data_IF_491884270726
#
_entry.id   IF_491884270726
#
_cell.length_a   1.000
_cell.length_b   1.000
_cell.length_c   1.000
_cell.angle_alpha   90.00
_cell.angle_beta   90.00
_cell.angle_gamma   90.00
#
_symmetry.space_group_name_H-M   'P 1'
#
loop_
_entity.id
_entity.type
_entity.pdbx_description
1 polymer ?
#
# COMPACT_ATOMS: atom_id res chain seq x y z
N UNK A 1 -9.11 3.68 1.27
CA UNK A 1 -8.67 4.80 1.21
C UNK A 1 -6.87 4.40 1.04
N UNK A 2 -6.21 4.70 -0.18
CA UNK A 2 -4.87 3.96 -0.17
C UNK A 2 -3.61 4.21 0.34
N UNK A 3 -2.63 3.85 0.93
CA UNK A 3 -1.42 4.16 1.09
C UNK A 3 -0.41 3.06 1.14
N UNK A 4 0.70 3.76 1.24
CA UNK A 4 2.16 2.78 1.32
C UNK A 4 2.62 1.89 2.40
N UNK A 5 3.26 1.05 2.78
CA UNK A 5 3.78 0.20 3.88
C UNK A 5 5.09 -0.15 3.69
N UNK A 6 5.98 0.25 4.21
CA UNK A 6 7.22 -0.82 3.39
C UNK A 6 6.53 -1.92 4.75
N UNK A 7 7.37 -3.41 4.27
CA UNK A 7 7.75 -4.79 4.41
C UNK A 7 8.03 -5.50 3.54
N UNK A 8 8.45 -6.28 4.08
CA UNK A 8 9.64 -7.57 3.32
C UNK A 8 10.14 -7.06 2.61
N UNK A 9 11.06 -5.96 2.11
CA UNK A 9 11.82 -5.74 2.01
C UNK A 9 11.42 -4.98 0.43
N UNK A 10 10.52 -4.18 0.31
CA UNK A 10 9.78 -3.79 -1.02
C UNK A 10 8.79 -2.57 0.23
N UNK A 11 8.29 -1.54 -1.15
CA UNK A 11 7.07 -0.73 -0.06
C UNK A 11 5.82 -0.98 -1.07
N UNK A 12 4.82 -1.43 -0.78
CA UNK A 12 3.39 -2.13 -0.46
C UNK A 12 2.32 -0.82 -0.67
N UNK A 13 1.39 -1.16 -1.18
CA UNK A 13 0.41 -0.92 -1.12
C UNK A 13 -0.60 -1.44 -0.52
N UNK A 14 -1.71 -0.77 -0.07
CA UNK A 14 -2.83 -1.23 0.60
C UNK A 14 -3.69 -0.39 0.90
N UNK A 15 -5.14 -1.17 1.19
CA UNK A 15 -6.12 -0.11 1.56
C UNK A 15 -6.55 -0.54 2.85
N UNK A 16 -6.49 0.53 3.25
CA UNK A 16 -7.15 0.57 4.77
C UNK A 16 -6.88 2.15 5.57
N UNK A 17 -7.81 2.38 6.41
CA UNK A 17 -7.65 4.09 7.57
C UNK A 17 -6.03 3.75 7.50
N UNK A 18 -5.26 2.49 8.19
CA UNK A 18 -4.68 3.03 9.31
C UNK A 18 -3.49 2.03 8.36
N UNK A 19 -2.21 2.48 8.83
CA UNK A 19 -1.03 1.77 8.93
C UNK A 19 -1.09 0.61 9.58
N UNK A 20 -0.56 -0.95 9.21
CA UNK A 20 -0.15 -1.85 10.12
C UNK A 20 0.55 -1.23 11.27
N UNK A 21 0.25 -2.49 12.73
CA UNK A 21 1.58 -1.99 13.61
C UNK A 21 2.44 -3.20 13.19
N UNK A 22 3.94 -2.98 13.90
CA UNK A 22 4.78 -3.96 13.62
C UNK A 22 4.29 -4.84 13.95
N UNK A 23 4.81 -6.36 13.18
CA UNK A 23 4.54 -7.58 13.72
C UNK A 23 2.96 -7.76 12.86
N UNK A 24 2.15 -6.84 12.20
CA UNK A 24 0.74 -7.04 11.40
C UNK A 24 1.08 -7.62 10.52
N UNK A 25 0.17 -8.70 9.92
CA UNK A 25 -0.20 -9.19 8.27
C UNK A 25 -0.92 -8.47 7.74
N UNK A 26 -0.94 -7.85 6.78
CA UNK A 26 -1.74 -7.49 5.30
C UNK A 26 -2.04 -7.61 4.29
N UNK A 27 -2.55 -7.55 3.95
CA UNK A 27 -2.76 -8.10 2.14
C UNK A 27 -2.37 -6.53 1.55
N UNK A 28 -1.49 -6.61 1.10
CA UNK A 28 -1.22 -5.72 0.20
C UNK A 28 -1.74 -5.67 -1.65
N UNK A 29 -2.09 -4.31 -1.84
CA UNK A 29 -2.68 -4.73 -3.52
C UNK A 29 -2.26 -5.28 -4.20
N UNK A 30 -1.20 -5.91 -4.49
CA UNK A 30 -0.45 -7.05 -5.50
C UNK A 30 -0.83 -8.03 -4.62
N UNK A 31 -1.70 -8.60 -4.00
CA UNK A 31 -2.08 -9.69 -3.89
C UNK A 31 -1.58 -10.72 -2.35
N UNK A 32 -0.18 -10.27 -2.45
CA UNK A 32 1.01 -10.48 -1.31
C UNK A 32 0.32 -10.35 -0.08
N UNK A 33 0.59 -11.42 1.13
CA UNK A 33 0.45 -11.41 2.72
C UNK A 33 1.52 -11.29 2.88
N UNK A 34 1.66 -9.45 3.88
CA UNK A 34 3.29 -9.45 3.87
C UNK A 34 3.32 -8.72 5.63
N UNK A 35 4.37 -8.82 6.15
CA UNK A 35 4.34 -8.79 7.97
C UNK A 35 5.49 -7.68 7.70
N UNK A 36 4.85 -6.43 8.44
CA UNK A 36 5.12 -5.05 8.55
C UNK A 36 6.58 -5.43 9.85
N UNK A 37 7.79 -5.58 9.76
CA UNK A 37 9.12 -5.48 10.32
C UNK A 37 9.08 -4.11 11.61
N UNK A 38 9.63 -4.09 12.34
CA UNK A 38 9.58 -3.19 13.23
C UNK A 38 10.54 -2.01 12.67
N UNK A 39 11.34 -2.30 12.12
CA UNK A 39 12.33 -1.46 11.32
C UNK A 39 11.59 -1.20 9.83
N UNK A 40 10.60 -1.25 9.71
CA UNK A 40 10.06 -0.72 8.58
C UNK A 40 8.96 0.29 8.96
N UNK A 41 9.08 0.83 9.97
CA UNK A 41 8.16 2.00 11.36
C UNK A 41 9.02 2.66 11.48
N UNK A 42 8.89 3.89 10.50
CA UNK A 42 9.51 5.48 10.78
C UNK A 42 10.02 5.61 12.24
N UNK A 43 8.61 6.03 12.55
CA UNK A 43 8.23 6.43 14.63
C UNK A 43 9.26 5.38 15.21
N UNK A 44 9.85 4.03 14.61
CA UNK A 44 10.23 3.01 15.70
C UNK A 44 12.17 3.19 15.35
N UNK A 45 12.28 4.55 14.57
CA UNK A 45 14.00 4.01 14.25
C UNK A 45 14.31 3.14 12.60
N UNK A 46 13.17 2.77 12.08
CA UNK A 46 13.01 2.39 10.85
C UNK A 46 13.21 3.62 9.50
N UNK A 47 13.39 2.88 8.61
CA UNK A 47 13.52 3.84 6.96
C UNK A 47 12.68 3.42 6.01
N UNK A 48 12.19 4.18 5.36
CA UNK A 48 11.59 3.68 4.22
C UNK A 48 12.42 3.91 2.82
N UNK A 49 13.74 2.87 2.65
CA UNK A 49 14.90 3.15 1.82
C UNK A 49 14.47 1.48 0.40
N UNK A 50 13.26 0.56 0.96
CA UNK A 50 13.29 -0.23 0.04
C UNK A 50 12.36 0.52 -1.42
N UNK A 51 12.80 -0.35 -2.28
CA UNK A 51 11.95 -0.03 -3.73
C UNK A 51 10.41 -0.40 -3.56
N UNK A 52 9.70 0.37 -4.47
CA UNK A 52 8.89 0.56 -4.71
C UNK A 52 8.13 -1.06 -5.00
N UNK A 53 7.38 -1.70 -4.86
CA UNK A 53 6.43 -3.05 -5.29
C UNK A 53 5.90 -2.25 -6.84
N UNK A 54 6.40 -2.74 -7.90
CA UNK A 54 5.91 -2.29 -9.07
C UNK A 54 4.56 -2.34 -9.42
N UNK A 55 3.91 -3.95 -8.72
CA UNK A 55 2.32 -4.65 -9.01
C UNK A 55 1.55 -3.85 -8.02
N UNK A 56 2.24 -3.00 -7.09
CA UNK A 56 1.47 -2.16 -5.99
C UNK A 56 1.06 -0.87 -6.74
N UNK A 57 2.35 -0.32 -7.24
CA UNK A 57 2.36 0.85 -8.09
C UNK A 57 1.16 0.60 -9.15
N UNK A 58 1.22 -0.12 -10.30
CA UNK A 58 0.26 -0.49 -11.17
C UNK A 58 -1.49 -0.26 -10.84
N UNK A 59 -1.22 -1.31 -9.67
CA UNK A 59 -2.78 -1.69 -8.97
C UNK A 59 -3.07 -0.20 -8.22
N UNK A 60 -2.52 0.67 -7.94
CA UNK A 60 -3.27 1.88 -7.22
C UNK A 60 -3.54 2.35 -8.55
N UNK A 61 -2.72 2.47 -9.76
CA UNK A 61 -3.31 3.84 -10.77
C UNK A 61 -4.17 3.33 -11.39
N UNK A 62 -4.48 2.06 -11.62
CA UNK A 62 -5.78 1.16 -12.20
C UNK A 62 -6.82 1.51 -11.61
N UNK A 63 -6.98 1.58 -10.08
CA UNK A 63 -8.04 1.58 -9.27
C UNK A 63 -8.62 3.60 -9.40
N UNK A 64 -7.16 4.22 -9.37
CA UNK A 64 -7.61 5.66 -9.17
C UNK A 64 -8.58 5.98 -10.57
N UNK A 65 -7.73 5.45 -11.30
CA UNK A 65 -8.42 5.83 -12.80
C UNK A 65 -9.96 4.89 -13.36
N UNK A 66 -10.67 3.81 -12.54
CA UNK A 66 -11.61 3.17 -12.14
C UNK A 66 -12.51 4.42 -11.25
N UNK A 67 -11.73 4.77 -10.31
CA UNK A 67 -12.57 5.48 -9.22
C UNK A 67 -12.93 7.05 -9.52
N UNK A 68 -12.39 7.74 -11.14
CA UNK A 68 -12.55 8.61 -11.39
C UNK A 68 -13.36 8.36 -12.44
N UNK A 69 -13.13 7.54 -13.52
CA UNK A 69 -14.04 6.83 -14.36
C UNK A 69 -15.52 6.54 -14.00
N UNK A 70 -15.42 6.28 -12.81
CA UNK A 70 -17.01 5.36 -12.12
C UNK A 70 -17.35 6.88 -11.75
N UNK A 71 -16.94 7.92 -11.36
CA UNK A 71 -17.16 9.38 -10.74
C UNK A 71 -18.17 9.99 -12.23
N UNK A 72 -17.29 10.41 -13.57
CA UNK A 72 -18.22 10.96 -14.56
C UNK A 72 -19.15 9.86 -15.17
N UNK A 73 -19.06 8.97 -14.74
CA UNK A 73 -20.23 8.12 -15.45
C UNK A 73 -21.25 8.27 -14.68
N UNK A 74 -21.35 8.65 -13.18
CA UNK A 74 -22.32 8.84 -12.47
C UNK A 74 -22.93 10.22 -12.25
N UNK A 75 -22.03 11.26 -13.12
CA UNK A 75 -22.27 12.67 -12.91
C UNK A 75 -23.13 13.01 -14.67
N UNK A 76 -23.33 11.64 -15.55
CA UNK A 76 -23.44 11.38 -17.01
C UNK A 76 -25.33 11.15 -16.80
#
# INVERSE_FOLDING_TARGET
>A
MFRWQQAEGKRHALDGPFAPRPGETFTALCGAEVTVARHDVPQLGGHWFDPTCSDCAQEWLRRQEEARSNEERCLA
#
